data_IF_512047133567
#
_entry.id   IF_512047133567
#
_cell.length_a   1.000
_cell.length_b   1.000
_cell.length_c   1.000
_cell.angle_alpha   90.00
_cell.angle_beta   90.00
_cell.angle_gamma   90.00
#
_symmetry.space_group_name_H-M   'P 1'
#
loop_
_entity.id
_entity.type
_entity.pdbx_description
1 polymer ?
#
# COMPACT_ATOMS: atom_id res chain seq x y z
N UNK A 1 -5.66 -13.14 19.67
CA UNK A 1 -4.88 -13.88 20.29
C UNK A 1 -3.37 -14.02 20.64
N UNK A 2 -2.92 -14.68 19.31
CA UNK A 2 -1.61 -14.75 18.67
C UNK A 2 -1.05 -13.66 18.46
N UNK A 3 -1.33 -12.57 17.91
CA UNK A 3 -0.78 -11.36 17.75
C UNK A 3 -0.43 -10.53 19.25
N UNK A 4 -1.35 -10.11 20.19
CA UNK A 4 -0.98 -9.44 21.47
C UNK A 4 -0.52 -10.18 22.18
N UNK A 5 -0.10 -11.41 22.00
CA UNK A 5 1.22 -12.35 22.44
C UNK A 5 1.84 -11.95 22.14
N UNK A 6 2.50 -11.77 20.19
CA UNK A 6 3.34 -11.61 19.76
C UNK A 6 4.04 -10.38 20.28
N UNK A 7 3.31 -8.87 20.17
CA UNK A 7 3.82 -7.57 20.36
C UNK A 7 3.86 -7.82 21.78
N UNK A 8 2.54 -8.76 23.00
CA UNK A 8 3.50 -8.51 24.02
C UNK A 8 4.82 -9.02 24.31
N UNK A 9 4.56 -10.04 23.58
CA UNK A 9 6.24 -10.71 23.85
C UNK A 9 7.31 -9.95 23.36
N UNK A 10 7.09 -8.96 22.34
CA UNK A 10 8.49 -8.31 21.59
C UNK A 10 8.56 -6.99 23.30
N UNK A 11 7.49 -6.53 23.85
CA UNK A 11 8.16 -5.79 24.96
C UNK A 11 8.16 -6.51 26.41
N UNK A 12 7.65 -8.17 26.66
CA UNK A 12 8.01 -8.73 27.71
C UNK A 12 9.13 -9.59 27.78
N UNK A 13 9.74 -9.69 26.28
CA UNK A 13 11.11 -10.88 26.39
C UNK A 13 12.03 -9.24 26.79
N UNK A 14 12.48 -8.05 26.08
CA UNK A 14 12.68 -7.17 27.10
C UNK A 14 12.66 -6.50 28.09
N UNK A 15 11.44 -6.21 28.81
CA UNK A 15 11.71 -6.13 29.85
C UNK A 15 11.49 -6.89 30.95
N UNK A 16 11.56 -8.18 30.62
CA UNK A 16 11.58 -9.69 31.16
C UNK A 16 12.74 -9.91 31.42
N UNK A 17 13.66 -9.28 30.60
CA UNK A 17 14.96 -9.27 29.96
C UNK A 17 15.76 -7.80 31.29
N UNK A 18 15.14 -7.11 31.51
CA UNK A 18 15.52 -6.09 32.19
C UNK A 18 15.47 -6.29 33.79
N UNK A 19 14.62 -6.66 34.19
CA UNK A 19 13.89 -7.57 35.24
C UNK A 19 14.73 -8.40 35.93
N UNK A 20 14.95 -9.47 34.90
CA UNK A 20 15.70 -10.45 35.67
C UNK A 20 16.90 -9.88 35.99
N UNK A 21 17.92 -9.16 34.89
CA UNK A 21 19.36 -9.30 35.15
C UNK A 21 19.73 -7.78 35.25
N UNK A 22 18.87 -7.44 35.95
CA UNK A 22 19.14 -6.14 37.04
C UNK A 22 20.72 -6.71 38.27
N UNK A 23 20.32 -7.59 38.09
CA UNK A 23 21.90 -8.38 38.80
C UNK A 23 23.46 -7.82 37.79
N UNK A 24 24.31 -7.88 37.76
CA UNK A 24 25.36 -6.76 37.27
C UNK A 24 25.71 -7.42 36.15
N UNK A 25 25.04 -8.70 35.52
CA UNK A 25 25.98 -9.46 34.36
C UNK A 25 25.06 -9.68 32.99
N UNK A 26 24.02 -9.15 32.62
CA UNK A 26 22.75 -9.61 31.92
C UNK A 26 22.33 -9.31 30.43
N UNK A 27 22.55 -7.69 30.89
CA UNK A 27 22.70 -7.19 28.93
C UNK A 27 23.23 -5.64 29.32
N UNK A 28 24.48 -5.49 28.35
CA UNK A 28 25.26 -4.65 28.57
C UNK A 28 25.69 -3.49 26.96
N UNK A 29 24.64 -3.26 26.22
CA UNK A 29 24.46 -2.89 25.31
C UNK A 29 25.04 -1.20 25.01
N UNK A 30 25.86 -0.99 23.83
CA UNK A 30 26.46 0.28 24.06
C UNK A 30 24.94 1.28 24.05
N UNK A 31 25.94 2.72 24.24
CA UNK A 31 24.44 3.94 24.37
C UNK A 31 23.79 3.79 22.72
N UNK A 32 24.32 3.50 21.84
CA UNK A 32 23.36 3.69 20.26
C UNK A 32 22.47 2.53 20.39
N UNK A 33 22.65 1.07 20.72
CA UNK A 33 22.51 -0.08 20.86
C UNK A 33 21.61 0.20 21.43
N UNK A 34 21.17 0.85 22.61
CA UNK A 34 20.10 0.71 23.67
C UNK A 34 19.21 2.21 22.99
N UNK A 35 19.66 3.04 22.51
CA UNK A 35 18.71 3.88 21.95
C UNK A 35 18.26 3.28 20.64
N UNK A 36 18.46 2.36 19.93
CA UNK A 36 18.38 1.58 18.64
C UNK A 36 16.90 0.86 19.37
N UNK A 37 17.37 -0.06 20.46
CA UNK A 37 16.51 -0.71 21.21
C UNK A 37 14.97 0.03 21.39
N UNK A 38 15.60 1.02 22.51
CA UNK A 38 14.36 1.73 22.48
C UNK A 38 13.17 2.41 21.18
N UNK A 39 13.70 2.97 20.19
CA UNK A 39 13.34 2.65 19.60
C UNK A 39 12.31 1.65 18.93
N UNK A 40 12.82 1.10 18.61
CA UNK A 40 11.97 -0.33 18.20
C UNK A 40 10.73 -0.44 19.27
N UNK A 41 10.71 -0.53 20.39
CA UNK A 41 10.16 -0.51 21.74
C UNK A 41 9.12 0.57 21.46
N UNK A 42 9.29 1.53 21.14
CA UNK A 42 8.24 2.71 20.96
C UNK A 42 7.58 2.25 19.30
N UNK A 43 8.01 2.30 18.23
CA UNK A 43 7.62 2.18 17.46
C UNK A 43 6.42 0.18 17.49
N UNK A 44 6.92 -0.82 18.29
CA UNK A 44 6.42 -1.76 18.53
C UNK A 44 4.46 -1.51 18.99
N UNK A 45 4.69 0.04 19.90
CA UNK A 45 3.67 0.07 20.74
C UNK A 45 2.65 0.78 19.62
N UNK A 46 3.20 1.50 18.92
CA UNK A 46 2.81 2.45 18.02
C UNK A 46 1.90 1.18 16.62
N UNK A 47 2.85 0.58 15.92
CA UNK A 47 2.00 -0.47 15.38
C UNK A 47 1.28 -1.22 16.01
N UNK A 48 1.36 -1.61 17.21
CA UNK A 48 -0.01 -2.38 18.19
C UNK A 48 -1.31 -1.21 18.27
N UNK A 49 -1.23 -0.10 18.15
CA UNK A 49 -1.91 0.56 18.05
C UNK A 49 -2.79 1.12 16.89
N UNK A 50 -1.62 1.22 15.62
CA UNK A 50 -2.08 1.32 14.34
C UNK A 50 -2.37 -0.19 13.94
N UNK A 51 -2.48 -1.59 14.19
CA UNK A 51 -3.00 -2.72 14.12
C UNK A 51 -5.00 -2.50 14.85
N UNK A 52 -4.93 -2.61 16.06
CA UNK A 52 -6.29 -2.36 16.25
C UNK A 52 -7.09 -1.08 15.59
N UNK A 53 -6.53 -0.02 15.12
CA UNK A 53 -7.07 0.73 14.44
C UNK A 53 -7.53 0.59 12.86
N UNK A 54 -6.76 -0.63 12.50
CA UNK A 54 -6.78 -1.18 11.08
C UNK A 54 -8.66 -1.85 11.19
N UNK A 55 -8.62 -2.20 12.48
CA UNK A 55 -10.51 -2.95 12.39
C UNK A 55 -11.56 -1.85 12.40
N UNK A 56 -10.67 -0.68 12.80
CA UNK A 56 -11.78 0.69 12.42
C UNK A 56 -12.73 0.74 11.28
N UNK A 57 -12.02 1.02 9.92
CA UNK A 57 -12.68 0.92 8.64
C UNK A 57 -12.93 -0.34 8.01
N UNK A 58 -12.37 -1.52 8.89
CA UNK A 58 -12.85 -3.42 8.10
C UNK A 58 -14.46 -3.06 8.55
N UNK A 59 -14.93 -2.39 10.35
CA UNK A 59 -16.24 -2.59 10.45
C UNK A 59 -16.78 -1.39 9.76
N UNK A 60 -16.52 -0.05 9.24
CA UNK A 60 -17.59 1.12 9.58
C UNK A 60 -17.33 1.31 8.30
N UNK A 61 -16.41 0.91 7.81
CA UNK A 61 -16.57 0.80 5.94
C UNK A 61 -17.43 0.33 5.09
N UNK A 62 -18.15 0.54 4.78
CA UNK A 62 -19.30 -0.13 3.96
C UNK A 62 -18.85 0.39 2.22
N UNK A 63 -18.49 -0.74 1.28
CA UNK A 63 -18.28 -0.07 0.17
C UNK A 63 -16.27 0.21 -0.46
N UNK A 64 -15.16 0.60 0.84
CA UNK A 64 -14.16 0.08 0.58
C UNK A 64 -13.21 -0.10 1.11
N UNK A 65 -13.89 -1.27 1.52
CA UNK A 65 -12.49 -2.34 2.27
C UNK A 65 -11.64 -2.99 1.93
N UNK A 66 -11.32 -2.84 0.67
CA UNK A 66 -10.17 -3.95 0.08
C UNK A 66 -8.97 -3.48 0.31
N UNK A 67 -8.80 -2.12 0.56
CA UNK A 67 -7.36 -1.36 0.75
C UNK A 67 -7.08 -2.04 2.17
N UNK A 68 -8.51 -1.43 2.80
CA UNK A 68 -7.72 -1.75 4.19
C UNK A 68 -8.00 -3.62 4.59
N UNK A 69 -8.22 -4.09 3.83
CA UNK A 69 -8.30 -5.67 4.31
C UNK A 69 -6.90 -6.28 3.78
N UNK A 70 -6.03 -5.61 2.96
CA UNK A 70 -4.49 -5.59 2.97
C UNK A 70 -3.09 -4.92 3.59
N UNK A 71 -4.14 -3.17 4.30
CA UNK A 71 -3.21 -2.96 5.42
C UNK A 71 -3.38 -3.35 6.60
N UNK A 72 -4.28 -4.28 7.18
CA UNK A 72 -3.83 -5.10 8.09
C UNK A 72 -3.11 -5.94 7.96
N UNK A 73 -2.84 -6.90 7.07
CA UNK A 73 -1.80 -7.59 7.06
C UNK A 73 -0.25 -7.32 6.56
N UNK A 74 -0.49 -5.60 5.72
CA UNK A 74 0.82 -4.79 5.94
C UNK A 74 1.41 -4.33 7.36
N UNK A 75 0.42 -3.89 8.10
CA UNK A 75 0.63 -3.48 9.61
C UNK A 75 1.23 -4.48 10.63
N UNK A 76 0.48 -6.09 10.22
CA UNK A 76 0.80 -7.15 11.15
C UNK A 76 2.41 -7.55 10.74
N UNK A 77 3.15 -7.57 9.61
CA UNK A 77 4.52 -7.59 9.30
C UNK A 77 5.13 -6.46 9.25
N UNK A 78 4.58 -5.07 9.14
CA UNK A 78 5.63 -4.57 10.02
C UNK A 78 5.52 -4.71 11.74
N UNK A 79 4.58 -4.99 12.02
CA UNK A 79 4.77 -4.91 13.75
C UNK A 79 5.72 -6.38 14.04
N UNK A 80 5.27 -7.39 13.18
CA UNK A 80 6.44 -8.45 13.47
C UNK A 80 8.07 -8.38 12.63
N UNK A 81 8.27 -7.71 11.77
CA UNK A 81 9.68 -7.42 11.44
C UNK A 81 10.20 -6.90 12.48
N UNK A 82 9.59 -5.64 13.00
CA UNK A 82 9.66 -4.62 14.15
C UNK A 82 10.79 -5.28 15.39
N UNK A 83 9.45 -6.30 16.09
CA UNK A 83 9.67 -7.53 17.33
C UNK A 83 11.00 -8.05 16.79
N UNK A 84 10.80 -9.03 15.89
CA UNK A 84 11.95 -10.09 15.82
C UNK A 84 13.44 -9.39 15.62
N UNK A 85 13.21 -7.64 15.03
CA UNK A 85 14.86 -7.50 15.09
C UNK A 85 15.03 -6.76 16.13
N UNK A 86 13.89 -6.47 17.41
CA UNK A 86 14.08 -6.10 19.04
C UNK A 86 14.93 -6.99 19.67
N UNK A 87 14.04 -8.48 19.17
CA UNK A 87 15.06 -9.74 19.55
C UNK A 87 15.97 -10.33 19.35
N UNK A 88 16.60 -9.49 18.00
CA UNK A 88 17.80 -10.66 17.44
C UNK A 88 19.16 -8.99 18.13
N UNK A 89 18.74 -7.73 18.93
CA UNK A 89 19.20 -6.86 19.52
C UNK A 89 19.76 -7.24 20.76
N UNK A 90 18.49 -7.48 21.48
CA UNK A 90 18.59 -8.33 22.85
C UNK A 90 19.33 -9.68 22.60
N UNK A 91 19.48 -10.75 22.08
CA UNK A 91 19.92 -11.98 21.65
C UNK A 91 21.58 -11.87 21.84
N UNK A 92 21.95 -10.57 20.35
CA UNK A 92 23.25 -10.01 20.31
C UNK A 92 23.94 -9.49 21.85
N UNK A 93 23.55 -9.12 22.63
CA UNK A 93 23.80 -7.99 23.68
C UNK A 93 23.90 -8.90 25.06
N UNK A 94 23.74 -10.30 25.01
CA UNK A 94 23.86 -11.29 26.27
C UNK A 94 25.12 -11.77 26.37
N UNK A 95 25.98 -11.39 27.02
CA UNK A 95 27.40 -11.98 27.26
C UNK A 95 27.49 -13.48 27.37
N UNK A 96 27.68 -13.71 26.04
CA UNK A 96 27.66 -15.57 25.35
C UNK A 96 28.60 -16.72 26.77
N UNK A 97 29.38 -15.86 27.50
CA UNK A 97 30.33 -16.58 28.74
C UNK A 97 29.96 -16.82 29.79
N UNK A 98 28.99 -16.14 30.00
CA UNK A 98 27.85 -15.81 31.44
C UNK A 98 26.66 -16.71 31.64
N UNK A 99 25.94 -16.75 30.56
CA UNK A 99 24.41 -17.18 30.68
C UNK A 99 24.03 -18.62 30.18
N UNK A 100 23.76 -19.73 30.65
CA UNK A 100 23.55 -21.02 30.22
C UNK A 100 22.93 -20.93 29.70
N UNK A 101 21.65 -20.13 29.33
CA UNK A 101 20.20 -20.18 28.59
C UNK A 101 20.97 -20.10 27.18
N UNK A 102 21.82 -18.74 26.97
CA UNK A 102 22.61 -18.77 25.62
C UNK A 102 23.31 -20.26 25.06
N UNK A 103 24.09 -20.88 25.96
CA UNK A 103 24.78 -22.19 25.60
C UNK A 103 23.55 -23.16 25.24
N UNK A 104 22.43 -23.09 25.70
CA UNK A 104 20.87 -23.94 25.52
C UNK A 104 20.46 -23.47 24.15
N UNK A 105 20.88 -22.55 23.38
CA UNK A 105 19.98 -21.39 22.39
C UNK A 105 20.57 -22.55 20.97
N UNK A 106 19.52 -22.95 19.79
CA UNK A 106 19.98 -23.43 18.92
C UNK A 106 20.70 -22.09 17.97
N UNK A 107 21.72 -22.28 17.73
CA UNK A 107 22.83 -21.95 16.77
C UNK A 107 22.46 -21.19 15.68
N UNK A 108 20.95 -21.33 15.39
CA UNK A 108 19.95 -20.36 14.21
C UNK A 108 19.30 -20.24 14.59
N UNK A 109 18.89 -19.85 16.02
CA UNK A 109 17.92 -19.39 16.55
C UNK A 109 18.22 -17.56 15.88
N UNK A 110 19.39 -16.87 15.81
CA UNK A 110 19.52 -15.46 15.99
C UNK A 110 19.42 -15.56 14.29
N UNK A 111 19.92 -16.08 14.19
CA UNK A 111 19.72 -16.47 11.99
C UNK A 111 18.30 -16.12 11.29
N UNK A 112 18.00 -17.45 12.22
CA UNK A 112 16.23 -17.56 11.80
C UNK A 112 15.43 -15.97 12.36
N UNK A 113 15.86 -15.35 13.30
CA UNK A 113 15.20 -14.19 13.60
C UNK A 113 15.16 -12.82 12.85
N UNK A 114 16.57 -13.10 12.54
CA UNK A 114 17.05 -12.00 11.11
C UNK A 114 16.15 -12.46 9.99
N UNK A 115 16.52 -13.42 9.84
CA UNK A 115 15.48 -13.95 8.62
C UNK A 115 13.93 -13.53 8.73
N UNK A 116 13.69 -14.00 9.48
CA UNK A 116 11.94 -13.85 10.05
C UNK A 116 11.98 -12.11 9.92
N UNK A 117 12.77 -11.30 10.55
CA UNK A 117 12.95 -9.73 10.67
C UNK A 117 12.65 -9.69 9.23
N UNK A 118 13.80 -9.96 8.51
CA UNK A 118 13.56 -9.46 6.91
C UNK A 118 12.88 -9.46 5.81
N UNK A 119 12.29 -10.83 6.14
CA UNK A 119 11.03 -11.51 5.46
C UNK A 119 9.66 -10.28 5.64
N UNK A 120 9.36 -10.28 6.60
CA UNK A 120 8.37 -9.40 7.18
C UNK A 120 8.66 -8.39 6.66
N UNK A 121 10.04 -7.69 7.01
CA UNK A 121 9.86 -5.94 6.51
C UNK A 121 10.06 -6.39 5.24
N UNK A 122 10.39 -7.00 4.17
CA UNK A 122 10.41 -6.68 2.71
C UNK A 122 8.66 -6.90 2.29
N UNK A 123 8.27 -7.82 2.85
CA UNK A 123 6.76 -8.13 2.87
C UNK A 123 5.92 -7.11 2.88
N UNK A 124 6.13 -6.07 4.21
CA UNK A 124 5.13 -5.47 4.56
C UNK A 124 5.36 -3.96 3.24
N UNK A 125 6.61 -3.86 2.97
CA UNK A 125 7.14 -2.56 2.00
C UNK A 125 6.25 -2.80 0.38
N UNK A 126 6.08 -4.08 0.26
CA UNK A 126 5.31 -4.34 -1.16
C UNK A 126 3.74 -4.21 -0.39
N UNK A 127 3.42 -4.91 0.44
CA UNK A 127 1.92 -4.56 1.30
C UNK A 127 1.36 -3.33 1.01
N UNK A 128 2.27 -2.32 1.76
CA UNK A 128 2.51 -0.80 1.50
C UNK A 128 1.78 -0.30 0.71
N UNK A 129 2.86 -0.66 -0.44
CA UNK A 129 2.79 -0.01 -2.32
C UNK A 129 1.17 -0.64 -2.33
N UNK A 130 0.85 -1.65 -2.50
CA UNK A 130 0.09 -2.90 -3.32
C UNK A 130 -1.57 -1.62 -2.20
N UNK A 131 -1.32 -1.41 -0.74
CA UNK A 131 -2.55 -0.65 -0.15
C UNK A 131 -2.54 0.44 -0.83
N UNK A 132 -1.37 1.22 -1.43
CA UNK A 132 -1.59 2.42 -1.63
C UNK A 132 -1.63 2.37 -2.94
N UNK A 133 -1.97 1.44 -3.87
CA UNK A 133 -2.58 1.39 -5.81
C UNK A 133 -3.98 1.08 -5.40
N UNK A 134 -4.50 0.23 -4.25
CA UNK A 134 -5.79 -0.24 -4.44
C UNK A 134 -6.72 1.15 -3.98
N UNK A 135 -6.16 2.05 -2.83
CA UNK A 135 -6.75 3.33 -2.50
C UNK A 135 -6.82 4.17 -3.98
N UNK A 136 -5.71 4.11 -4.85
CA UNK A 136 -6.23 5.06 -5.88
C UNK A 136 -7.21 4.46 -7.11
N UNK A 137 -7.03 3.00 -7.28
CA UNK A 137 -8.02 2.42 -8.23
C UNK A 137 -9.66 1.91 -7.14
N UNK A 138 -9.63 2.09 -5.98
CA UNK A 138 -10.85 2.19 -5.37
C UNK A 138 -11.50 3.91 -5.90
N UNK A 139 -10.57 5.19 -5.37
CA UNK A 139 -11.05 6.24 -6.53
C UNK A 139 -10.67 6.28 -7.98
N UNK A 140 -10.58 6.06 -8.59
CA UNK A 140 -10.53 5.82 -10.18
C UNK A 140 -11.94 5.16 -10.26
N UNK A 141 -12.50 3.84 -9.89
CA UNK A 141 -13.53 3.34 -9.91
C UNK A 141 -14.71 4.21 -9.17
N UNK A 142 -14.63 5.12 -8.72
CA UNK A 142 -15.33 5.92 -8.16
C UNK A 142 -15.74 7.36 -8.99
N UNK A 143 -15.10 7.58 -9.46
CA UNK A 143 -14.52 8.89 -10.40
C UNK A 143 -15.78 8.01 -11.84
N UNK A 144 -15.41 7.16 -12.44
CA UNK A 144 -16.05 5.95 -13.65
C UNK A 144 -17.10 5.65 -12.99
N UNK A 145 -17.14 5.94 -11.61
CA UNK A 145 -18.70 5.45 -11.37
C UNK A 145 -20.06 6.62 -12.06
N UNK A 146 -19.28 8.02 -11.99
CA UNK A 146 -20.24 9.09 -12.09
C UNK A 146 -20.17 9.42 -13.72
N UNK A 147 -21.32 10.02 -14.62
CA UNK A 147 -21.33 10.57 -15.66
C UNK A 147 -20.42 11.38 -16.02
N UNK A 148 -20.26 12.33 -15.67
CA UNK A 148 -19.10 13.59 -15.93
C UNK A 148 -17.64 12.33 -15.68
N UNK A 149 -17.31 11.58 -15.20
CA UNK A 149 -16.33 11.43 -14.62
C UNK A 149 -15.71 10.28 -16.17
N UNK A 150 -16.70 9.63 -16.45
CA UNK A 150 -17.15 8.36 -17.75
C UNK A 150 -16.97 9.38 -18.90
N UNK A 151 -17.28 10.53 -18.94
CA UNK A 151 -17.20 11.92 -20.40
C UNK A 151 -15.75 12.49 -20.14
N UNK A 152 -15.30 12.44 -19.10
CA UNK A 152 -13.98 13.30 -18.90
C UNK A 152 -13.01 12.21 -19.06
N UNK A 153 -12.62 11.00 -18.68
CA UNK A 153 -11.34 10.02 -18.87
C UNK A 153 -11.65 9.54 -20.14
N UNK A 154 -12.95 9.17 -20.58
CA UNK A 154 -13.60 8.02 -21.70
C UNK A 154 -13.24 6.86 -21.35
N UNK A 155 -13.51 5.73 -22.52
CA UNK A 155 -13.29 4.19 -21.96
C UNK A 155 -11.82 4.02 -21.29
N UNK A 156 -11.76 2.96 -21.04
CA UNK A 156 -10.58 2.74 -20.18
C UNK A 156 -9.14 2.17 -21.74
N UNK A 157 -8.56 3.07 -21.86
CA UNK A 157 -7.78 3.40 -22.57
C UNK A 157 -6.37 1.99 -22.20
N UNK A 158 -5.43 1.90 -22.80
CA UNK A 158 -4.23 1.10 -23.14
C UNK A 158 -3.41 1.70 -22.19
N UNK A 159 -3.40 3.21 -21.69
CA UNK A 159 -2.71 3.63 -20.66
C UNK A 159 -2.77 3.22 -19.19
N UNK A 160 -4.48 3.10 -19.04
CA UNK A 160 -4.64 2.02 -17.59
C UNK A 160 -4.15 0.59 -17.39
N UNK A 161 -4.29 -0.10 -18.59
CA UNK A 161 -3.53 -1.49 -18.70
C UNK A 161 -2.44 -1.13 -18.15
N UNK A 162 -1.71 -0.53 -19.17
CA UNK A 162 -0.06 -0.40 -18.83
C UNK A 162 0.50 -0.16 -17.24
N UNK A 163 -0.06 1.29 -17.09
CA UNK A 163 -0.30 1.03 -15.62
C UNK A 163 -0.15 0.20 -14.28
N UNK A 164 -1.37 -0.69 -14.97
CA UNK A 164 -2.04 -1.46 -13.94
C UNK A 164 -0.90 -2.73 -14.33
N UNK A 165 0.18 -3.33 -14.68
CA UNK A 165 0.87 -3.81 -15.59
C UNK A 165 2.31 -3.24 -14.87
N UNK A 166 2.08 -1.89 -14.67
CA UNK A 166 3.83 -1.21 -13.90
C UNK A 166 3.30 -1.66 -12.22
N UNK A 167 2.24 -1.28 -11.66
CA UNK A 167 1.80 -1.72 -10.50
C UNK A 167 2.17 -3.19 -10.12
N UNK A 168 1.82 -4.05 -11.29
CA UNK A 168 1.91 -5.48 -10.55
C UNK A 168 3.68 -5.91 -10.69
N UNK A 169 3.96 -5.21 -11.79
CA UNK A 169 5.75 -5.45 -12.04
C UNK A 169 6.46 -5.06 -11.10
N UNK A 170 5.97 -4.06 -10.46
CA UNK A 170 6.76 -3.36 -9.44
C UNK A 170 6.59 -4.52 -8.23
N UNK A 171 4.92 -4.67 -8.11
CA UNK A 171 5.33 -5.02 -6.60
C UNK A 171 5.94 -6.85 -6.62
N UNK A 172 5.48 -7.63 -7.92
CA UNK A 172 6.04 -8.82 -8.41
C UNK A 172 7.70 -9.07 -8.02
N UNK A 173 8.49 -7.95 -8.61
CA UNK A 173 10.01 -7.89 -8.72
C UNK A 173 10.36 -7.35 -7.04
N UNK A 174 9.86 -6.58 -6.45
CA UNK A 174 9.98 -6.07 -5.45
C UNK A 174 10.04 -7.57 -4.39
N UNK A 175 8.74 -8.12 -4.24
CA UNK A 175 8.61 -9.28 -3.47
C UNK A 175 9.34 -10.12 -4.09
N UNK A 176 9.83 -10.76 -5.18
CA UNK A 176 11.06 -11.40 -5.65
C UNK A 176 12.29 -10.99 -5.04
N UNK A 177 12.49 -10.41 -5.23
CA UNK A 177 14.18 -10.26 -4.97
C UNK A 177 14.29 -10.42 -3.26
N UNK A 178 13.23 -9.31 -2.84
CA UNK A 178 13.13 -9.31 -1.38
C UNK A 178 13.15 -10.49 -0.48
N UNK A 179 12.21 -11.70 -0.76
CA UNK A 179 12.16 -13.02 -0.62
C UNK A 179 13.19 -13.79 -0.47
N UNK A 180 14.12 -13.44 -1.89
CA UNK A 180 15.04 -14.35 -2.61
C UNK A 180 16.21 -13.86 -1.39
N UNK A 181 16.52 -12.57 -1.01
CA UNK A 181 17.28 -12.33 -0.99
C UNK A 181 17.39 -12.68 0.85
N UNK A 182 16.27 -12.09 1.62
CA UNK A 182 15.97 -13.02 3.13
C UNK A 182 16.07 -14.44 2.92
N UNK A 183 15.94 -15.12 1.85
CA UNK A 183 15.90 -16.56 1.64
C UNK A 183 17.50 -17.33 1.74
N UNK A 184 17.90 -16.49 0.86
CA UNK A 184 19.53 -17.10 0.33
C UNK A 184 20.68 -16.10 2.02
N UNK A 185 20.45 -15.29 2.43
CA UNK A 185 20.87 -15.19 3.53
C UNK A 185 20.58 -15.96 4.65
N UNK A 186 19.36 -17.04 4.98
CA UNK A 186 18.93 -17.98 5.98
C UNK A 186 19.89 -19.06 5.29
N UNK A 187 20.12 -19.59 4.47
CA UNK A 187 20.56 -20.66 3.06
C UNK A 187 21.89 -20.64 3.67
N UNK A 188 22.58 -19.20 3.58
CA UNK A 188 23.86 -18.97 3.79
C UNK A 188 24.16 -19.13 5.34
N UNK A 189 23.42 -18.82 6.21
CA UNK A 189 23.55 -18.83 8.04
C UNK A 189 23.84 -20.76 7.77
N UNK A 190 22.76 -20.80 7.57
CA UNK A 190 22.04 -22.93 7.52
C UNK A 190 23.69 -23.99 7.46
N UNK A 191 24.49 -23.29 6.43
CA UNK A 191 24.93 -24.01 5.49
C UNK A 191 26.56 -23.36 6.20
N UNK A 192 26.98 -22.40 7.08
CA UNK A 192 28.17 -22.25 7.57
C UNK A 192 27.86 -21.69 9.20
N UNK A 193 26.88 -22.66 9.81
CA UNK A 193 26.89 -22.52 11.04
C UNK A 193 27.57 -23.26 11.82
N UNK A 194 28.04 -24.69 11.43
CA UNK A 194 28.82 -25.47 12.06
C UNK A 194 30.21 -26.36 10.87
N UNK A 195 30.34 -25.53 10.05
CA UNK A 195 31.80 -25.58 8.94
C UNK A 195 32.79 -25.14 9.15
N UNK A 196 33.99 -26.16 9.47
CA UNK A 196 35.25 -24.80 9.93
C UNK A 196 35.48 -24.85 8.53
N UNK A 197 36.09 -23.07 8.71
CA UNK A 197 36.24 -22.00 7.76
C UNK A 197 37.82 -22.44 6.60
N UNK A 198 37.59 -23.14 5.83
CA UNK A 198 38.69 -23.75 5.15
C UNK A 198 38.47 -22.71 3.60
N UNK A 199 39.60 -22.67 3.06
CA UNK A 199 39.88 -21.43 2.04
C UNK A 199 38.38 -21.56 0.75
N UNK A 200 38.11 -22.73 0.60
CA UNK A 200 37.23 -23.21 -0.09
C UNK A 200 35.92 -22.51 -0.10
N UNK A 201 35.87 -22.53 1.50
CA UNK A 201 34.15 -22.47 2.49
C UNK A 201 33.97 -20.80 2.19
N UNK A 202 35.09 -20.08 2.24
CA UNK A 202 35.29 -18.73 2.28
C UNK A 202 35.10 -17.97 1.22
N UNK A 203 35.54 -18.40 -0.30
CA UNK A 203 35.15 -18.38 -0.83
C UNK A 203 33.47 -18.41 -1.86
N UNK A 204 33.26 -19.43 -1.11
CA UNK A 204 31.31 -19.33 -1.86
C UNK A 204 30.90 -18.92 -0.43
N UNK A 205 31.30 -18.72 0.84
CA UNK A 205 30.54 -17.61 1.86
C UNK A 205 30.76 -16.11 1.10
N UNK A 206 31.33 -15.69 0.81
CA UNK A 206 31.79 -14.06 0.20
C UNK A 206 30.57 -13.97 -1.15
N UNK A 207 31.21 -15.33 -1.96
CA UNK A 207 30.14 -14.85 -3.22
C UNK A 207 28.55 -15.22 -2.91
N UNK A 208 28.12 -15.56 -1.65
CA UNK A 208 26.61 -16.27 -1.24
C UNK A 208 26.53 -14.51 -0.51
N UNK A 209 27.29 -14.06 0.21
CA UNK A 209 27.09 -12.87 0.70
C UNK A 209 26.68 -11.22 0.18
N UNK A 210 28.00 -12.03 -1.37
CA UNK A 210 27.68 -10.89 -2.55
C UNK A 210 26.36 -10.67 -3.30
N UNK A 211 25.91 -12.10 -3.29
CA UNK A 211 24.61 -12.25 -4.34
C UNK A 211 23.61 -11.80 -3.38
N UNK A 212 23.28 -12.28 -2.22
CA UNK A 212 22.08 -11.63 -1.64
C UNK A 212 22.38 -10.21 -0.72
N UNK A 213 23.27 -9.36 -1.06
CA UNK A 213 23.71 -7.97 -1.49
C UNK A 213 22.51 -7.60 -2.43
N UNK A 214 23.35 -8.30 -3.57
CA UNK A 214 22.58 -7.51 -5.05
C UNK A 214 21.12 -7.74 -5.34
N UNK A 215 20.71 -9.13 -4.77
CA UNK A 215 18.78 -9.21 -4.33
C UNK A 215 18.25 -8.29 -3.94
N UNK A 216 19.20 -7.77 -2.50
CA UNK A 216 18.88 -6.82 -1.56
C UNK A 216 18.43 -5.47 -2.12
N UNK A 217 19.54 -5.23 -2.78
CA UNK A 217 19.94 -4.13 -3.68
C UNK A 217 18.90 -3.61 -5.29
N UNK A 218 18.60 -4.87 -5.56
CA UNK A 218 17.68 -5.06 -6.49
C UNK A 218 16.01 -4.43 -5.75
N UNK A 219 16.11 -5.29 -4.74
CA UNK A 219 14.30 -5.22 -3.94
C UNK A 219 14.38 -3.67 -3.59
N UNK A 220 15.38 -2.73 -2.88
CA UNK A 220 15.32 -1.88 -2.81
C UNK A 220 14.97 -0.62 -3.65
N UNK A 221 15.90 -1.02 -5.29
CA UNK A 221 15.25 -0.18 -6.09
C UNK A 221 14.14 -0.60 -6.43
N UNK A 222 13.45 -1.27 -6.79
CA UNK A 222 11.94 -1.71 -7.16
C UNK A 222 11.32 -1.00 -5.88
N UNK A 223 11.32 -0.80 -4.91
CA UNK A 223 10.53 -0.48 -3.78
C UNK A 223 10.81 1.33 -4.28
N UNK A 224 11.74 1.91 -4.36
CA UNK A 224 12.26 3.18 -4.69
C UNK A 224 11.49 3.29 -5.89
N UNK A 225 11.47 2.85 -6.72
CA UNK A 225 10.68 2.59 -8.52
C UNK A 225 9.13 3.80 -8.07
N UNK A 226 8.30 2.50 -7.19
CA UNK A 226 7.32 2.65 -7.08
C UNK A 226 6.88 4.30 -6.45
N UNK A 227 7.92 5.27 -5.74
CA UNK A 227 7.47 6.45 -5.77
C UNK A 227 7.16 7.44 -6.98
N UNK A 228 7.11 6.94 -7.97
CA UNK A 228 7.46 7.65 -9.34
C UNK A 228 6.08 7.15 -9.71
N UNK A 229 5.58 5.91 -9.71
CA UNK A 229 4.24 5.05 -10.27
C UNK A 229 3.32 6.15 -9.18
N UNK A 230 3.04 5.74 -7.82
CA UNK A 230 2.72 6.83 -7.09
C UNK A 230 2.02 8.26 -7.26
N UNK A 231 3.46 8.75 -7.49
CA UNK A 231 2.94 10.43 -7.94
C UNK A 231 2.08 10.19 -9.13
N UNK A 232 3.13 9.43 -10.71
CA UNK A 232 2.06 9.90 -11.66
C UNK A 232 0.58 9.09 -11.68
N UNK A 233 0.50 7.99 -10.97
CA UNK A 233 -1.08 7.41 -10.77
C UNK A 233 -2.08 8.63 -9.99
N UNK A 234 -1.58 9.02 -8.78
CA UNK A 234 -2.18 10.02 -7.91
C UNK A 234 -2.20 11.69 -8.92
N UNK A 235 -1.57 11.68 -9.32
CA UNK A 235 -1.27 13.36 -10.55
C UNK A 235 -2.31 12.49 -11.61
N UNK A 236 -2.87 11.67 -12.19
CA UNK A 236 -3.32 11.68 -13.20
C UNK A 236 -5.26 11.37 -12.29
N UNK A 237 -5.05 10.71 -11.39
CA UNK A 237 -6.58 10.62 -10.98
C UNK A 237 -7.00 11.74 -10.54
N UNK A 238 -6.27 12.69 -10.27
CA UNK A 238 -6.64 13.79 -9.19
C UNK A 238 -6.85 15.05 -10.62
N UNK A 239 -6.04 14.89 -11.87
CA UNK A 239 -6.31 15.72 -13.11
C UNK A 239 -7.56 14.72 -13.88
N UNK A 240 -8.14 13.35 -13.24
CA UNK A 240 -9.34 12.92 -14.08
C UNK A 240 -10.82 13.84 -12.82
N UNK A 241 -10.37 13.61 -11.93
CA UNK A 241 -11.77 14.63 -11.16
C UNK A 241 -11.71 15.92 -11.61
N UNK A 242 -10.70 16.61 -12.01
CA UNK A 242 -10.29 18.26 -12.15
C UNK A 242 -11.10 17.86 -13.22
N UNK A 243 -11.07 17.33 -14.25
CA UNK A 243 -11.73 17.72 -15.64
C UNK A 243 -12.89 17.23 -15.35
N UNK A 244 -13.69 16.45 -14.68
CA UNK A 244 -15.34 15.98 -14.51
C UNK A 244 -15.48 17.14 -13.50
N UNK A 245 -14.84 18.29 -13.53
CA UNK A 245 -15.23 19.21 -12.61
C UNK A 245 -16.23 18.97 -10.74
N UNK A 246 -15.27 17.63 -10.44
CA UNK A 246 -16.02 16.71 -8.80
C UNK A 246 -14.18 17.29 -8.49
N UNK A 247 -14.79 17.29 -6.95
CA UNK A 247 -13.70 17.57 -6.45
C UNK A 247 -13.52 16.41 -4.87
N UNK A 248 -12.47 15.44 -5.06
CA UNK A 248 -12.48 14.24 -3.83
C UNK A 248 -11.30 14.45 -3.10
N UNK A 249 -11.90 14.72 -2.08
CA UNK A 249 -11.44 14.61 -0.43
C UNK A 249 -10.38 13.19 -0.21
N UNK A 250 -10.59 12.61 -0.68
CA UNK A 250 -9.49 11.29 -0.43
C UNK A 250 -8.28 12.00 -0.98
N UNK A 251 -8.48 11.82 -2.64
CA UNK A 251 -7.83 12.26 -3.61
C UNK A 251 -6.98 13.67 -3.30
N UNK A 252 -7.35 14.65 -2.97
CA UNK A 252 -6.51 15.89 -2.36
C UNK A 252 -5.64 15.00 -0.85
N UNK A 253 -6.38 14.24 -0.29
CA UNK A 253 -5.37 14.18 0.52
C UNK A 253 -4.21 12.96 0.65
N UNK A 254 -4.87 12.07 -0.67
CA UNK A 254 -3.47 11.12 -1.15
C UNK A 254 -2.55 12.21 -1.85
N UNK A 255 -2.70 13.42 -2.33
CA UNK A 255 -2.12 13.88 -3.29
C UNK A 255 -1.26 15.20 -2.20
N UNK A 256 -1.92 15.62 -1.28
CA UNK A 256 -1.28 16.77 -0.43
C UNK A 256 -0.22 16.16 0.76
N UNK A 257 -0.46 15.00 1.48
CA UNK A 257 -0.11 14.21 2.87
C UNK A 257 0.44 12.92 2.84
N UNK A 258 -0.32 12.01 1.98
CA UNK A 258 0.27 10.55 1.07
C UNK A 258 1.62 10.73 0.24
N UNK A 259 1.21 11.41 -0.78
CA UNK A 259 2.61 11.33 -1.64
C UNK A 259 3.59 11.76 -1.02
N UNK A 260 3.66 12.97 -0.24
CA UNK A 260 4.93 14.01 -0.33
C UNK A 260 5.72 12.49 1.30
N UNK A 261 5.04 11.88 1.92
CA UNK A 261 5.14 11.15 3.29
C UNK A 261 5.70 10.09 2.40
N UNK A 262 5.31 9.05 1.46
CA UNK A 262 5.70 7.92 0.70
C UNK A 262 7.25 8.36 0.01
N UNK A 263 6.92 9.57 -0.44
CA UNK A 263 8.32 10.32 -1.29
C UNK A 263 9.45 10.32 -0.54
N UNK A 264 9.47 10.77 0.60
CA UNK A 264 10.23 10.91 1.59
C UNK A 264 10.65 9.54 2.22
N UNK A 265 9.76 8.32 2.57
CA UNK A 265 9.98 7.64 2.59
C UNK A 265 11.33 6.66 1.64
N UNK A 266 10.44 6.60 0.78
CA UNK A 266 11.70 6.30 -0.70
C UNK A 266 13.45 7.59 -0.41
N UNK A 267 13.13 8.45 -1.14
CA UNK A 267 14.18 8.86 -0.45
C UNK A 267 15.19 8.80 0.43
N UNK A 268 14.48 8.73 2.09
CA UNK A 268 15.47 8.52 3.13
C UNK A 268 15.82 6.70 2.77
N UNK A 269 15.18 5.92 2.49
CA UNK A 269 15.58 4.55 2.29
C UNK A 269 16.59 4.69 1.01
N UNK A 270 16.84 5.37 0.08
CA UNK A 270 17.60 5.53 -1.05
C UNK A 270 18.94 6.22 -0.25
N UNK A 271 18.60 7.08 0.97
CA UNK A 271 19.65 7.53 1.17
C UNK A 271 20.41 6.75 1.98
N UNK A 272 19.93 5.61 2.99
CA UNK A 272 20.25 4.58 4.02
C UNK A 272 20.99 3.78 3.04
N UNK A 273 20.60 3.19 2.10
CA UNK A 273 20.91 2.17 0.79
C UNK A 273 22.47 2.76 0.42
N UNK A 274 22.56 4.28 0.30
CA UNK A 274 23.57 4.44 -0.50
C UNK A 274 24.71 4.30 1.22
N UNK A 275 24.19 4.63 2.29
CA UNK A 275 25.07 4.79 3.44
C UNK A 275 25.60 3.66 3.55
N UNK A 276 25.16 2.23 3.52
CA UNK A 276 25.40 1.06 4.25
C UNK A 276 25.95 0.34 3.17
N UNK A 277 25.81 0.95 1.94
CA UNK A 277 26.72 0.45 0.56
C UNK A 277 28.07 0.30 0.81
N UNK A 278 28.99 -0.60 0.10
CA UNK A 278 29.98 -0.77 -0.11
C UNK A 278 31.03 0.50 -0.51
N UNK A 279 30.42 1.14 -0.95
CA UNK A 279 30.77 2.71 -1.34
C UNK A 279 30.29 3.59 -0.49
N UNK A 280 29.46 3.68 0.54
CA UNK A 280 29.54 4.35 1.60
C UNK A 280 30.00 4.33 3.07
N UNK A 281 29.40 4.66 3.93
CA UNK A 281 29.80 4.90 5.53
C UNK A 281 30.66 3.59 5.97
N UNK A 282 29.72 2.58 5.50
CA UNK A 282 29.87 1.20 5.78
C UNK A 282 30.86 0.41 5.39
N UNK A 283 31.77 0.91 4.05
CA UNK A 283 32.33 0.68 3.52
C UNK A 283 33.72 1.47 2.94
N UNK A 284 33.76 2.26 4.11
CA UNK A 284 35.02 3.26 3.77
C UNK A 284 35.86 2.64 5.55
N UNK A 285 37.31 2.89 4.72
CA UNK A 285 38.37 2.92 6.03
C UNK A 285 38.76 3.50 7.00
N UNK A 286 38.10 4.89 7.08
CA UNK A 286 37.67 5.48 8.11
C UNK A 286 36.33 5.38 8.67
N UNK A 287 35.65 4.44 8.69
CA UNK A 287 34.47 4.78 8.87
C UNK A 287 34.49 4.49 10.52
N UNK A 288 33.97 4.91 11.99
CA UNK A 288 34.47 4.67 13.20
C UNK A 288 33.15 3.63 12.82
N UNK A 289 33.13 2.73 14.00
CA UNK A 289 31.88 2.05 14.15
C UNK A 289 30.70 2.88 15.54
N UNK A 290 31.03 3.61 15.74
CA UNK A 290 29.56 5.43 15.96
C UNK A 290 29.13 5.59 14.85
N UNK A 291 29.99 5.79 13.96
CA UNK A 291 29.24 5.91 12.69
C UNK A 291 28.00 5.25 12.25
N UNK A 292 28.60 4.24 11.85
CA UNK A 292 27.57 3.03 11.21
C UNK A 292 26.28 2.33 12.12
N UNK A 293 26.95 2.67 13.64
CA UNK A 293 25.82 2.66 14.98
C UNK A 293 25.27 3.67 14.60
N UNK A 294 25.65 4.81 14.25
CA UNK A 294 24.88 6.43 14.43
C UNK A 294 23.77 6.71 13.20
N UNK A 295 24.14 5.69 12.02
CA UNK A 295 23.27 5.29 11.09
C UNK A 295 22.50 4.14 11.39
N UNK A 296 22.74 3.46 11.72
CA UNK A 296 21.88 2.48 11.85
C UNK A 296 20.19 3.10 12.72
N UNK A 297 20.58 3.56 13.75
CA UNK A 297 19.98 4.47 14.50
C UNK A 297 19.32 5.85 14.11
N UNK A 298 19.76 6.28 13.01
CA UNK A 298 18.91 7.01 12.00
C UNK A 298 17.95 6.44 11.24
N UNK A 299 18.48 5.16 10.10
CA UNK A 299 17.65 4.60 9.75
C UNK A 299 16.35 4.40 10.20
N UNK A 300 16.45 3.30 11.89
CA UNK A 300 15.37 3.24 12.70
C UNK A 300 14.37 3.88 12.53
N UNK A 301 15.24 5.47 12.90
CA UNK A 301 13.71 6.64 13.55
C UNK A 301 13.04 6.89 12.34
N UNK A 302 13.95 7.22 11.14
CA UNK A 302 13.40 7.97 10.14
C UNK A 302 12.51 7.20 9.45
N UNK A 303 12.96 5.84 8.76
CA UNK A 303 12.60 5.22 7.72
C UNK A 303 11.23 4.47 8.46
N UNK A 304 11.68 4.10 10.05
CA UNK A 304 10.33 3.58 10.41
C UNK A 304 9.48 4.58 11.19
N UNK A 305 10.07 5.54 11.39
CA UNK A 305 8.67 6.78 11.73
C UNK A 305 8.27 7.57 10.52
N UNK A 306 9.10 7.39 9.34
CA UNK A 306 7.98 7.72 7.40
C UNK A 306 7.11 6.65 7.41
N UNK A 307 7.43 5.35 7.97
CA UNK A 307 6.40 4.31 6.97
C UNK A 307 5.02 4.36 8.04
N UNK A 308 5.10 4.44 9.74
CA UNK A 308 4.51 4.79 10.12
C UNK A 308 3.24 5.97 10.28
N UNK A 309 4.16 7.21 9.66
CA UNK A 309 2.80 8.10 9.19
C UNK A 309 2.37 8.40 8.07
N UNK A 310 2.64 7.35 7.17
CA UNK A 310 2.12 6.64 6.26
C UNK A 310 1.01 5.78 6.54
N UNK A 311 1.35 4.76 7.38
CA UNK A 311 0.17 4.00 7.35
C UNK A 311 -0.92 4.81 8.05
N UNK A 312 -0.71 5.66 9.69
CA UNK A 312 -1.62 6.72 9.99
C UNK A 312 -2.18 7.32 9.53
N UNK A 313 -1.64 7.96 8.12
CA UNK A 313 -2.49 8.89 7.23
C UNK A 313 -3.72 7.83 6.45
N UNK A 314 -3.28 6.56 6.28
CA UNK A 314 -3.94 5.94 5.46
C UNK A 314 -5.06 5.29 6.03
N UNK A 315 -4.95 5.19 7.50
CA UNK A 315 -5.81 4.84 8.29
C UNK A 315 -6.92 6.26 8.86
N UNK A 316 -6.04 7.50 9.03
CA UNK A 316 -7.08 8.63 9.16
C UNK A 316 -8.37 9.45 8.21
N UNK A 317 -7.76 8.72 7.07
CA UNK A 317 -8.59 8.52 5.57
C UNK A 317 -9.37 8.02 5.98
N UNK A 318 -9.38 6.82 6.56
CA UNK A 318 -10.98 6.01 6.34
C UNK A 318 -11.84 6.22 7.48
N UNK A 319 -11.11 7.31 7.99
CA UNK A 319 -12.17 7.12 9.43
C UNK A 319 -13.43 8.13 9.28
N UNK A 320 -13.33 8.93 7.75
CA UNK A 320 -14.94 10.04 7.67
C UNK A 320 -15.07 9.25 7.00
N UNK A 321 -16.56 8.47 7.07
CA UNK A 321 -17.07 8.12 6.08
C UNK A 321 -17.51 8.76 4.89
N UNK A 322 -17.80 10.21 5.77
CA UNK A 322 -18.41 11.63 4.05
C UNK A 322 -17.31 11.54 3.24
N UNK A 323 -16.41 11.51 3.30
CA UNK A 323 -15.14 11.45 2.48
C UNK A 323 -15.28 10.65 1.53
N UNK A 324 -15.89 9.02 1.33
CA UNK A 324 -15.76 7.98 0.46
C UNK A 324 -16.94 7.92 0.00
N UNK A 325 -18.55 8.49 0.16
CA UNK A 325 -19.76 8.11 -0.29
C UNK A 325 -20.10 9.74 -1.19
N UNK A 326 -20.64 8.76 -1.93
CA UNK A 326 -20.49 9.71 -4.09
C UNK A 326 -21.87 10.80 -3.08
N UNK A 327 -22.90 10.38 -2.46
CA UNK A 327 -23.71 11.98 -1.71
C UNK A 327 -23.37 12.85 -1.85
N UNK A 328 -21.96 13.10 -1.27
CA UNK A 328 -20.52 14.27 -1.49
C UNK A 328 -21.03 15.07 -2.40
N UNK A 329 -20.72 14.34 -4.05
CA UNK A 329 -20.79 14.97 -5.11
C UNK A 329 -21.83 15.57 -6.17
N UNK A 330 -22.93 16.09 -4.75
CA UNK A 330 -24.40 17.02 -5.17
C UNK A 330 -25.03 16.53 -6.37
N UNK A 331 -26.53 16.32 -5.59
CA UNK A 331 -27.79 16.45 -6.42
C UNK A 331 -28.07 16.02 -7.62
N UNK A 332 -27.97 15.00 -7.55
CA UNK A 332 -29.26 14.29 -8.88
C UNK A 332 -30.13 12.96 -8.29
N UNK A 333 -31.22 12.93 -7.90
CA UNK A 333 -32.28 12.00 -7.02
C UNK A 333 -32.00 10.69 -7.84
N UNK A 334 -31.07 10.05 -8.21
CA UNK A 334 -30.82 8.52 -8.40
C UNK A 334 -30.41 8.05 -7.28
N UNK A 335 -31.28 7.81 -6.18
CA UNK A 335 -30.97 7.42 -4.66
C UNK A 335 -30.42 5.67 -5.02
N UNK A 336 -29.55 4.90 -4.31
CA UNK A 336 -29.53 3.64 -4.23
C UNK A 336 -29.11 2.62 -5.58
N UNK A 337 -28.52 2.47 -6.60
CA UNK A 337 -27.55 1.82 -7.04
C UNK A 337 -25.71 1.31 -7.23
N UNK A 338 -25.17 1.88 -6.44
CA UNK A 338 -24.03 1.71 -6.41
C UNK A 338 -23.86 0.45 -5.44
N UNK A 339 -24.47 -0.18 -6.29
CA UNK A 339 -24.19 -1.95 -5.96
C UNK A 339 -22.50 -2.78 -5.65
N UNK A 340 -22.95 -3.44 -4.43
CA UNK A 340 -21.79 -3.68 -3.86
C UNK A 340 -20.52 -4.57 -5.44
N UNK A 341 -19.64 -3.73 -5.93
CA UNK A 341 -18.87 -4.85 -7.29
C UNK A 341 -18.29 -5.61 -6.79
N UNK A 342 -18.26 -6.58 -5.71
CA UNK A 342 -17.39 -7.39 -4.74
C UNK A 342 -18.24 -8.57 -4.24
N UNK A 343 -19.43 -8.34 -4.09
CA UNK A 343 -20.75 -9.31 -3.91
C UNK A 343 -20.94 -10.44 -5.36
N UNK A 344 -20.75 -11.51 -5.20
CA UNK A 344 -20.81 -11.90 -6.80
C UNK A 344 -22.82 -11.92 -6.86
N UNK A 345 -22.82 -10.81 -7.84
CA UNK A 345 -24.27 -10.82 -8.32
C UNK A 345 -24.86 -12.31 -8.40
N UNK A 346 -25.71 -12.62 -7.26
CA UNK A 346 -26.74 -13.27 -7.34
C UNK A 346 -27.65 -12.96 -8.35
N UNK A 347 -27.65 -13.06 -9.39
CA UNK A 347 -28.30 -12.50 -10.16
C UNK A 347 -29.64 -13.64 -9.82
N UNK A 348 -30.68 -13.48 -9.02
CA UNK A 348 -32.19 -13.53 -8.91
C UNK A 348 -33.08 -12.49 -9.82
N UNK A 349 -32.82 -13.05 -11.15
CA UNK A 349 -34.13 -12.66 -11.64
C UNK A 349 -35.02 -13.96 -11.58
N UNK A 350 -35.94 -13.66 -10.89
CA UNK A 350 -37.22 -14.49 -10.74
C UNK A 350 -38.71 -13.07 -10.54
N UNK A 351 -38.42 -13.06 -12.09
CA UNK A 351 -39.86 -11.91 -12.39
C UNK A 351 -40.71 -13.14 -12.74
N UNK A 352 -41.32 -13.85 -11.79
CA UNK A 352 -42.65 -14.88 -11.74
C UNK A 352 -43.80 -14.02 -12.33
N UNK A 353 -44.09 -13.53 -13.78
CA UNK A 353 -45.30 -13.25 -14.32
C UNK A 353 -46.31 -15.01 -14.25
N UNK A 354 -47.63 -14.41 -13.75
CA UNK A 354 -48.14 -16.22 -13.65
C UNK A 354 -48.25 -16.31 -15.33
N UNK A 355 -48.47 -17.67 -15.45
CA UNK A 355 -48.75 -18.12 -16.72
C UNK A 355 -50.00 -18.09 -17.29
N UNK A 356 -50.51 -17.18 -18.18
CA UNK A 356 -52.00 -17.56 -18.89
C UNK A 356 -51.99 -18.81 -19.71
N UNK A 357 -52.77 -19.96 -19.59
CA UNK A 357 -53.06 -20.45 -19.94
C UNK A 357 -53.66 -20.28 -20.95
N UNK A 358 -53.07 -21.42 -22.80
CA UNK A 358 -54.13 -21.57 -23.45
C UNK A 358 -54.95 -22.34 -23.38
N UNK A 359 -56.58 -21.82 -23.96
CA UNK A 359 -57.70 -22.29 -23.92
C UNK A 359 -58.71 -22.11 -25.29
N UNK A 360 -58.78 -23.04 -26.56
CA UNK A 360 -59.31 -22.69 -27.16
C UNK A 360 -61.40 -22.25 -26.82
N UNK A 361 -61.65 -21.64 -27.36
CA UNK A 361 -63.07 -21.68 -28.15
C UNK A 361 -63.13 -20.42 -29.13
N UNK A 362 -64.20 -20.61 -30.59
CA UNK A 362 -64.10 -20.04 -31.21
C UNK A 362 -65.34 -19.73 -31.61
N UNK A 363 -65.41 -18.24 -32.20
CA UNK A 363 -66.84 -17.96 -33.18
C UNK A 363 -66.76 -16.59 -33.37
N UNK A 364 -67.07 -16.24 -34.74
CA UNK A 364 -67.57 -15.21 -35.52
C UNK A 364 -68.72 -13.96 -34.44
N UNK A 365 -68.41 -12.68 -35.13
CA UNK A 365 -67.82 -12.10 -36.42
C UNK A 365 -68.65 -10.64 -35.90
N UNK A 366 -68.78 -9.56 -37.27
CA UNK A 366 -67.99 -8.53 -37.68
C UNK A 366 -68.57 -6.90 -37.40
N UNK A 367 -67.60 -6.12 -37.45
CA UNK A 367 -68.17 -4.78 -36.63
C UNK A 367 -66.96 -3.32 -37.31
N UNK A 368 -66.72 -2.89 -38.39
CA UNK A 368 -67.11 -2.50 -39.65
C UNK A 368 -65.86 -1.05 -38.60
N UNK A 369 -65.62 0.38 -39.65
CA UNK A 369 -63.84 1.07 -39.21
C UNK A 369 -64.75 2.53 -38.70
N UNK A 370 -63.68 3.07 -38.76
CA UNK A 370 -63.88 4.80 -38.80
C UNK A 370 -62.20 5.39 -38.93
N UNK A 371 -62.53 4.99 -40.26
CA UNK A 371 -61.37 6.67 -41.10
C UNK A 371 -62.05 8.00 -41.01
N UNK A 372 -61.10 8.67 -40.59
CA UNK A 372 -61.69 10.37 -40.47
C UNK A 372 -60.01 11.06 -41.00
N UNK A 373 -60.48 11.55 -42.40
CA UNK A 373 -59.68 12.90 -43.46
C UNK A 373 -59.37 13.77 -42.35
N UNK A 374 -58.62 14.85 -42.61
CA UNK A 374 -58.36 15.78 -42.42
C UNK A 374 -56.72 16.78 -42.61
N UNK A 375 -56.43 16.92 -44.04
CA UNK A 375 -56.16 18.40 -44.30
C UNK A 375 -56.65 19.01 -45.43
N UNK A 376 -56.70 20.47 -46.21
CA UNK A 376 -55.46 21.20 -45.46
C UNK A 376 -55.75 22.45 -45.19
N UNK A 377 -55.03 23.14 -45.32
CA UNK A 377 -54.33 24.55 -45.65
C UNK A 377 -54.56 25.84 -44.49
N UNK A 378 -52.99 26.14 -44.29
CA UNK A 378 -52.72 27.51 -43.89
C UNK A 378 -50.96 27.72 -44.26
N UNK A 379 -50.04 28.18 -45.37
CA UNK A 379 -49.48 29.00 -45.75
C UNK A 379 -49.78 30.39 -46.78
N UNK A 380 -49.88 32.02 -45.67
CA UNK A 380 -48.67 32.58 -46.42
C UNK A 380 -48.33 33.37 -45.48
N UNK A 381 -47.15 34.05 -45.00
CA UNK A 381 -46.13 34.51 -46.32
C UNK A 381 -44.91 35.17 -44.99
N UNK A 382 -43.98 34.83 -45.62
CA UNK A 382 -42.21 35.58 -45.16
C UNK A 382 -41.69 36.78 -46.44
N UNK A 383 -42.62 37.79 -46.49
CA UNK A 383 -41.30 39.06 -46.76
C UNK A 383 -39.90 38.90 -45.97
N UNK A 384 -39.04 39.01 -46.30
CA UNK A 384 -38.22 39.62 -47.73
C UNK A 384 -38.39 40.84 -47.22
N UNK A 385 -36.61 41.20 -46.91
CA UNK A 385 -35.54 42.21 -47.11
C UNK A 385 -34.16 41.30 -47.01
N UNK A 386 -33.30 41.90 -47.76
CA UNK A 386 -31.75 41.41 -47.64
C UNK A 386 -31.36 42.37 -48.45
N UNK A 387 -29.98 42.77 -47.51
CA UNK A 387 -29.13 44.32 -48.69
C UNK A 387 -28.98 45.41 -48.04
N UNK A 388 -27.40 45.91 -47.87
CA UNK A 388 -26.65 45.21 -47.16
C UNK A 388 -25.54 46.11 -46.40
N UNK A 389 -24.39 45.99 -45.99
CA UNK A 389 -23.07 46.64 -46.06
C UNK A 389 -23.25 47.66 -44.84
N UNK A 390 -22.15 47.66 -44.19
CA UNK A 390 -20.93 49.13 -43.39
C UNK A 390 -19.53 47.59 -44.05
N UNK A 391 -18.51 48.45 -44.50
CA UNK A 391 -16.90 47.84 -44.05
C UNK A 391 -16.24 48.43 -43.21
N UNK A 392 -15.34 48.69 -42.54
CA UNK A 392 -13.75 49.01 -41.70
C UNK A 392 -13.91 49.15 -40.30
N UNK A 393 -13.28 49.36 -39.48
CA UNK A 393 -11.92 49.63 -39.74
C UNK A 393 -11.17 48.67 -38.61
N UNK A 394 -9.86 48.34 -38.82
CA UNK A 394 -8.61 47.81 -38.75
C UNK A 394 -7.95 48.59 -36.92
N UNK A 395 -7.61 48.26 -36.22
CA UNK A 395 -6.12 48.59 -35.34
C UNK A 395 -5.69 47.98 -33.66
N UNK A 396 -4.79 47.19 -33.73
CA UNK A 396 -3.50 46.83 -33.26
C UNK A 396 -3.31 48.05 -31.84
N UNK A 397 -2.85 47.03 -31.30
CA UNK A 397 -1.67 47.61 -30.17
C UNK A 397 -1.59 46.32 -29.24
#
# INVERSE_FOLDING_TARGET
>A
MFFFLACLSSLVLPAACQFEFSTEDGFHPDSLTMGNFVVVCIFGVLYSVLFLWSFVPMISGRGHRLPYLVLLPTVLFAAWSNATYGATIVLENIPALEDPFLSELPVLLIPALAFVSDLFYYWYSVLQFVVVILLLRNREAALRATPAGRDANGPVGAASIVQDAVHVALAVLAFTFGTASAGLGMATSVKYADVDLTFENINDFEHRVHVQNQLYYAHRAFIILTVFDVIATTVMLWRGWRKAGLTDTITSGLLTALVPLYSLFCILLMAFVITFSPSGAAGSDTATTNTVEGAILADSILVTGSNIAILFVILALSVRRAWWDADAYGDSGMAASATQYWAPQSTYTYATAPPSQPGYYNTQQPGTPYTQPGTPYAQPAQQGYYIPQHEHTTAQA
#
